data_IF_945822911785
#
_entry.id   IF_945822911785
#
_cell.length_a   1.000
_cell.length_b   1.000
_cell.length_c   1.000
_cell.angle_alpha   90.00
_cell.angle_beta   90.00
_cell.angle_gamma   90.00
#
_symmetry.space_group_name_H-M   'P 1'
#
loop_
_entity.id
_entity.type
_entity.pdbx_description
1 polymer ?
#
# COMPACT_ATOMS: atom_id res chain seq x y z
N UNK A 1 -66.27 -35.66 10.15
CA UNK A 1 -65.08 -35.54 9.49
C UNK A 1 -64.59 -33.93 9.57
N UNK A 2 -63.95 -34.37 10.84
CA UNK A 2 -63.07 -32.51 11.71
C UNK A 2 -61.82 -32.83 12.02
N UNK A 3 -60.97 -33.97 10.73
CA UNK A 3 -59.86 -33.79 11.30
C UNK A 3 -58.52 -33.40 10.15
N UNK A 4 -59.14 -33.66 8.87
CA UNK A 4 -58.81 -32.69 7.63
C UNK A 4 -58.01 -31.33 7.68
N UNK A 5 -58.44 -31.02 8.35
CA UNK A 5 -58.13 -29.56 8.27
C UNK A 5 -56.71 -29.22 9.57
N UNK A 6 -56.49 -29.80 10.22
CA UNK A 6 -55.24 -30.14 11.35
C UNK A 6 -53.81 -30.93 10.11
N UNK A 7 -54.14 -31.33 9.60
CA UNK A 7 -52.79 -31.75 8.70
C UNK A 7 -52.21 -31.04 7.73
N UNK A 8 -53.42 -29.86 7.02
CA UNK A 8 -52.91 -29.61 6.36
C UNK A 8 -51.57 -28.12 6.37
N UNK A 9 -52.41 -27.78 8.19
CA UNK A 9 -51.59 -26.47 8.56
C UNK A 9 -49.87 -27.19 8.95
N UNK A 10 -49.88 -28.55 9.47
CA UNK A 10 -48.18 -28.85 9.89
C UNK A 10 -47.28 -29.63 8.57
N UNK A 11 -48.32 -29.44 7.52
CA UNK A 11 -47.63 -29.65 5.98
C UNK A 11 -46.87 -28.06 5.41
N UNK A 12 -47.40 -26.93 5.60
CA UNK A 12 -46.66 -25.58 5.56
C UNK A 12 -45.95 -25.31 5.91
N UNK A 13 -45.71 -25.84 7.81
CA UNK A 13 -44.58 -24.92 8.47
C UNK A 13 -43.39 -26.35 8.14
N UNK A 14 -43.46 -27.36 7.39
CA UNK A 14 -42.54 -28.19 7.00
C UNK A 14 -41.52 -27.73 5.53
N UNK A 15 -42.42 -26.81 4.67
CA UNK A 15 -42.10 -26.23 3.70
C UNK A 15 -41.52 -25.07 3.66
N UNK A 16 -41.24 -24.56 4.79
CA UNK A 16 -40.11 -23.47 4.93
C UNK A 16 -39.05 -23.87 4.58
N UNK A 17 -38.05 -23.52 2.92
CA UNK A 17 -36.87 -24.01 2.93
C UNK A 17 -35.73 -23.30 4.11
N UNK A 18 -35.32 -24.16 4.88
CA UNK A 18 -33.99 -23.26 5.25
C UNK A 18 -33.05 -22.20 5.22
N UNK A 19 -33.48 -21.11 4.60
CA UNK A 19 -32.83 -20.12 4.06
C UNK A 19 -32.15 -19.10 4.97
N UNK A 20 -31.76 -19.89 5.93
CA UNK A 20 -31.12 -19.47 6.69
C UNK A 20 -29.81 -19.88 6.88
N UNK A 21 -29.09 -20.95 6.00
CA UNK A 21 -27.47 -20.58 5.81
C UNK A 21 -27.05 -19.94 5.06
N UNK A 22 -27.14 -18.65 5.98
CA UNK A 22 -25.86 -18.08 5.14
C UNK A 22 -24.66 -18.35 5.82
N UNK A 23 -24.38 -19.16 4.63
CA UNK A 23 -22.64 -19.19 4.57
C UNK A 23 -21.52 -18.30 4.99
N UNK A 24 -21.51 -18.24 6.30
CA UNK A 24 -20.02 -17.48 6.48
C UNK A 24 -19.08 -18.63 6.43
N UNK A 25 -18.88 -18.85 5.31
CA UNK A 25 -17.39 -19.06 4.94
C UNK A 25 -16.62 -19.48 3.66
N UNK A 26 -16.29 -17.95 3.42
CA UNK A 26 -15.71 -17.57 2.39
C UNK A 26 -15.28 -16.24 2.59
N UNK A 27 -15.27 -15.41 3.38
CA UNK A 27 -14.39 -14.61 3.56
C UNK A 27 -13.64 -13.87 5.37
N UNK A 28 -12.48 -15.19 5.17
CA UNK A 28 -11.34 -14.61 5.71
C UNK A 28 -9.98 -14.68 5.38
N UNK A 29 -9.71 -16.24 4.05
CA UNK A 29 -8.37 -15.55 3.74
C UNK A 29 -7.68 -14.81 3.29
N UNK A 30 -8.15 -13.81 2.74
CA UNK A 30 -7.73 -12.66 1.82
C UNK A 30 -7.23 -11.33 3.19
N UNK A 31 -7.92 -12.15 4.46
CA UNK A 31 -7.47 -10.79 5.22
C UNK A 31 -6.33 -11.99 6.30
N UNK A 32 -6.15 -13.27 6.32
CA UNK A 32 -4.87 -14.28 6.69
C UNK A 32 -3.89 -13.82 5.74
N UNK A 33 -3.73 -14.01 4.50
CA UNK A 33 -3.13 -13.52 3.58
C UNK A 33 -2.38 -12.03 3.90
N UNK A 34 -3.11 -10.90 4.10
CA UNK A 34 -2.63 -10.01 3.98
C UNK A 34 -2.05 -9.47 5.66
N UNK A 35 -2.76 -10.08 6.72
CA UNK A 35 -2.05 -10.21 8.01
C UNK A 35 -0.48 -11.06 8.29
N UNK A 36 -0.24 -12.34 6.97
CA UNK A 36 0.81 -12.93 7.44
C UNK A 36 1.92 -11.93 6.37
N UNK A 37 1.81 -11.34 5.03
CA UNK A 37 2.53 -10.90 4.41
C UNK A 37 2.75 -9.23 5.44
N UNK A 38 2.02 -8.39 6.48
CA UNK A 38 2.19 -7.28 6.63
C UNK A 38 3.32 -7.96 7.82
N UNK A 39 2.94 -8.86 8.68
CA UNK A 39 4.31 -9.16 9.66
C UNK A 39 5.37 -9.63 9.40
N UNK A 40 5.93 -9.49 8.21
CA UNK A 40 7.34 -9.02 7.45
C UNK A 40 7.89 -8.05 7.34
N UNK A 41 7.36 -6.82 7.92
CA UNK A 41 7.27 -5.77 7.17
C UNK A 41 7.70 -4.74 8.75
N UNK A 42 8.94 -4.00 8.43
CA UNK A 42 8.94 -3.16 9.93
C UNK A 42 7.49 -2.79 10.58
N UNK A 43 6.64 -2.13 10.33
CA UNK A 43 5.28 -1.48 10.49
C UNK A 43 3.80 -2.12 10.27
N UNK A 44 4.26 -3.26 10.84
CA UNK A 44 2.69 -4.26 10.44
C UNK A 44 1.39 -3.69 10.66
N UNK A 45 0.88 -2.98 11.61
CA UNK A 45 -0.18 -2.30 11.93
C UNK A 45 -0.36 -1.28 10.93
N UNK A 46 0.79 -0.40 10.39
CA UNK A 46 -0.01 0.30 9.43
C UNK A 46 -0.13 -0.48 7.82
N UNK A 47 0.88 -1.55 7.79
CA UNK A 47 1.06 -2.16 6.42
C UNK A 47 -0.64 -2.56 6.30
N UNK A 48 -1.03 -3.31 7.52
CA UNK A 48 -2.36 -3.80 7.80
C UNK A 48 -3.83 -2.69 7.47
N UNK A 49 -3.27 -1.57 7.83
CA UNK A 49 -4.09 -0.27 7.99
C UNK A 49 -4.14 0.06 6.35
N UNK A 50 -3.00 -0.06 5.45
CA UNK A 50 -3.22 0.87 4.67
C UNK A 50 -3.65 -0.22 3.32
N UNK A 51 -3.83 -1.18 3.50
CA UNK A 51 -4.16 -2.60 2.54
C UNK A 51 -5.40 -3.23 2.80
N UNK A 52 -6.13 -2.91 4.09
CA UNK A 52 -7.03 -3.98 4.38
C UNK A 52 -8.80 -3.61 3.43
N UNK A 53 -8.56 -2.05 2.91
CA UNK A 53 -9.23 -1.48 1.76
C UNK A 53 -9.48 -2.14 0.34
N UNK A 54 -8.47 -3.13 0.48
CA UNK A 54 -8.51 -3.76 -1.25
C UNK A 54 -9.12 -5.18 -1.19
N UNK A 55 -9.37 -5.14 -2.22
CA UNK A 55 -10.05 -6.31 -2.55
C UNK A 55 -9.59 -7.80 -2.16
N UNK A 56 -10.57 -8.78 -1.48
CA UNK A 56 -9.96 -9.60 -1.07
C UNK A 56 -9.03 -10.71 -2.48
N UNK A 57 -9.43 -10.48 -3.34
CA UNK A 57 -8.95 -11.02 -4.93
C UNK A 57 -7.33 -10.39 -4.83
N UNK A 58 -7.19 -9.64 -4.57
CA UNK A 58 -5.96 -8.46 -4.46
C UNK A 58 -5.03 -9.09 -3.46
N UNK A 59 -5.59 -9.21 -2.15
CA UNK A 59 -5.18 -9.55 -0.95
C UNK A 59 -4.98 -10.87 -0.78
N UNK A 60 -4.94 -12.09 -1.50
CA UNK A 60 -4.85 -13.57 -1.63
C UNK A 60 -3.68 -13.94 -2.24
N UNK A 61 -2.55 -12.86 -2.94
CA UNK A 61 -1.85 -13.26 -3.22
C UNK A 61 -0.27 -12.16 -3.18
N UNK A 62 0.71 -12.88 -2.98
CA UNK A 62 2.06 -11.69 -2.97
C UNK A 62 2.15 -10.86 -3.70
N UNK A 63 2.03 -11.07 -5.17
CA UNK A 63 2.29 -9.86 -5.71
C UNK A 63 1.13 -9.05 -5.96
N UNK A 64 -0.49 -9.59 -5.85
CA UNK A 64 -1.19 -8.74 -5.87
C UNK A 64 -1.02 -7.79 -4.56
N UNK A 65 -0.62 -8.10 -3.13
CA UNK A 65 -0.24 -7.28 -2.33
C UNK A 65 0.85 -6.36 -2.34
N UNK A 66 2.27 -6.66 -3.46
CA UNK A 66 2.98 -6.07 -3.56
C UNK A 66 2.63 -4.59 -4.48
N UNK A 67 2.01 -5.48 -5.36
CA UNK A 67 1.02 -4.43 -6.48
C UNK A 67 0.22 -2.85 -5.26
N UNK A 68 -0.70 -3.52 -4.34
CA UNK A 68 -1.58 -2.46 -3.74
C UNK A 68 -0.56 -1.67 -3.02
N UNK A 69 0.46 -2.46 -2.13
CA UNK A 69 1.44 -1.10 -1.43
C UNK A 69 2.36 -0.07 -2.40
N UNK A 70 2.67 -0.50 -3.57
CA UNK A 70 3.11 0.42 -4.76
C UNK A 70 1.92 1.46 -4.63
N UNK A 71 0.91 0.90 -5.50
CA UNK A 71 0.01 1.82 -5.85
C UNK A 71 -0.36 2.88 -4.49
N UNK A 72 -0.54 2.37 -3.10
CA UNK A 72 -0.68 3.22 -2.43
C UNK A 72 0.46 4.16 -2.08
N UNK A 73 1.59 3.79 -2.04
CA UNK A 73 2.48 4.44 -1.94
C UNK A 73 3.08 5.73 -2.86
N UNK A 74 2.51 5.22 -4.35
CA UNK A 74 2.36 6.13 -5.34
C UNK A 74 1.12 7.23 -5.10
N UNK A 75 -0.02 6.94 -4.02
CA UNK A 75 -1.00 7.96 -4.04
C UNK A 75 -0.74 8.77 -2.65
N UNK A 76 0.03 8.30 -1.83
CA UNK A 76 0.50 9.39 -0.88
C UNK A 76 1.44 9.96 -0.98
N UNK A 77 3.13 9.27 -2.21
CA UNK A 77 3.71 10.50 -2.61
C UNK A 77 3.49 11.73 -3.45
N UNK A 78 1.74 11.24 -3.96
CA UNK A 78 1.17 12.33 -5.16
C UNK A 78 0.64 13.54 -3.38
N UNK A 79 0.13 13.11 -2.51
CA UNK A 79 -0.42 13.77 -1.84
C UNK A 79 0.49 14.44 -0.91
N UNK A 80 2.26 14.37 -0.73
CA UNK A 80 2.43 14.92 -0.13
C UNK A 80 3.63 15.89 -1.09
N UNK A 81 3.61 15.72 -2.64
CA UNK A 81 3.74 16.18 -3.33
C UNK A 81 3.04 17.56 -3.88
N UNK A 82 1.49 17.42 -3.53
CA UNK A 82 0.84 18.37 -3.58
C UNK A 82 1.12 19.53 -2.36
N UNK A 83 1.23 19.05 -1.45
CA UNK A 83 1.69 20.03 0.12
C UNK A 83 2.66 20.40 -0.26
N UNK A 84 3.67 19.66 -0.78
CA UNK A 84 5.00 20.57 -0.95
C UNK A 84 5.15 21.77 -1.84
N UNK A 85 4.25 21.52 -2.67
CA UNK A 85 3.79 22.29 -3.88
C UNK A 85 3.30 23.59 -3.15
N UNK A 86 2.07 23.40 -2.52
CA UNK A 86 1.27 24.06 -1.22
C UNK A 86 2.34 25.28 -0.85
N UNK A 87 3.41 24.36 -0.06
CA UNK A 87 3.78 25.36 0.86
C UNK A 87 5.15 26.61 -0.39
N UNK A 88 5.21 26.16 -1.43
CA UNK A 88 5.71 26.96 -2.37
C UNK A 88 4.80 28.59 -2.27
N UNK A 89 3.30 28.92 -2.08
CA UNK A 89 2.56 29.72 -2.30
C UNK A 89 3.00 30.36 -1.03
N UNK A 90 3.00 29.96 0.66
CA UNK A 90 2.75 30.39 1.82
C UNK A 90 3.91 30.94 2.09
N UNK A 91 5.18 31.11 1.23
CA UNK A 91 6.20 32.30 1.29
C UNK A 91 7.41 31.63 2.61
N UNK A 92 7.81 30.75 2.45
CA UNK A 92 9.13 30.16 3.25
C UNK A 92 10.21 31.41 2.46
N UNK A 93 11.27 31.52 3.35
CA UNK A 93 12.15 32.67 3.59
C UNK A 93 13.55 31.98 3.44
N UNK A 94 14.52 32.61 2.91
CA UNK A 94 16.10 32.31 3.18
C UNK A 94 16.13 30.78 2.29
N UNK A 95 16.87 30.11 2.91
CA UNK A 95 17.55 29.26 2.35
C UNK A 95 16.59 28.24 2.09
N UNK A 96 15.47 27.82 3.33
CA UNK A 96 14.14 26.80 3.42
C UNK A 96 13.40 27.32 1.77
N UNK A 97 13.56 27.87 1.46
CA UNK A 97 12.97 28.41 -0.02
C UNK A 97 13.20 27.55 -1.06
N UNK A 98 14.58 27.66 -1.12
CA UNK A 98 15.55 26.93 -2.17
C UNK A 98 15.56 24.94 -1.78
N UNK A 99 15.60 24.78 -0.41
CA UNK A 99 15.49 23.47 0.05
C UNK A 99 13.74 23.01 -0.95
N UNK A 100 13.27 23.72 -0.54
CA UNK A 100 11.61 23.51 -0.92
C UNK A 100 12.19 23.56 -2.31
N UNK A 101 12.54 23.77 -3.17
CA UNK A 101 12.56 23.42 -4.89
C UNK A 101 13.46 21.99 -4.64
N UNK A 102 14.35 21.43 -4.14
CA UNK A 102 14.68 20.61 -4.27
C UNK A 102 14.30 19.36 -3.98
N UNK A 103 13.14 20.01 -2.62
CA UNK A 103 12.29 18.58 -2.66
C UNK A 103 11.03 18.70 -4.06
N UNK A 104 10.92 19.43 -4.33
CA UNK A 104 10.22 19.16 -5.59
C UNK A 104 10.89 18.47 -6.60
N UNK A 105 11.79 18.71 -6.88
CA UNK A 105 13.06 17.50 -7.71
C UNK A 105 12.88 16.25 -7.21
N UNK A 106 12.86 16.13 -5.59
CA UNK A 106 13.34 14.56 -4.76
C UNK A 106 11.66 14.07 -5.34
N UNK A 107 10.60 14.84 -5.02
CA UNK A 107 9.54 14.10 -4.71
C UNK A 107 9.36 13.67 -6.65
N UNK A 108 9.50 14.77 -7.70
CA UNK A 108 9.28 14.16 -9.31
C UNK A 108 10.25 12.85 -9.40
N UNK A 109 11.45 12.21 -8.83
CA UNK A 109 12.00 11.54 -8.88
C UNK A 109 11.59 10.18 -8.30
N UNK A 110 11.52 10.50 -7.27
CA UNK A 110 10.70 9.75 -6.32
C UNK A 110 9.26 8.87 -7.11
N UNK A 111 8.34 9.52 -7.70
CA UNK A 111 7.08 9.62 -8.29
C UNK A 111 7.44 8.52 -9.41
N UNK A 112 8.37 8.83 -10.11
CA UNK A 112 8.81 8.14 -11.41
C UNK A 112 9.50 7.20 -11.03
N UNK A 113 10.35 6.80 -10.34
CA UNK A 113 10.97 5.42 -9.87
C UNK A 113 9.50 4.73 -9.35
N UNK A 114 8.64 4.80 -8.74
CA UNK A 114 7.56 4.54 -8.33
C UNK A 114 6.60 3.95 -9.20
N UNK A 115 6.25 5.04 -10.57
CA UNK A 115 5.52 4.33 -12.06
C UNK A 115 6.53 3.30 -12.45
N UNK A 116 7.85 3.34 -12.24
CA UNK A 116 8.24 2.20 -12.95
C UNK A 116 8.26 0.81 -12.42
N UNK A 117 8.18 1.10 -10.69
CA UNK A 117 7.58 -0.43 -10.23
C UNK A 117 6.57 -0.65 -10.59
N UNK A 118 5.52 0.17 -10.36
CA UNK A 118 3.81 -0.04 -10.72
C UNK A 118 3.86 -0.50 -12.19
N UNK A 119 4.74 0.09 -12.94
CA UNK A 119 4.37 -0.92 -14.45
C UNK A 119 5.26 -2.21 -14.41
N UNK A 120 6.49 -2.07 -13.98
CA UNK A 120 6.96 -3.41 -13.66
C UNK A 120 5.93 -4.86 -12.94
N UNK A 121 5.71 -4.15 -12.23
CA UNK A 121 5.08 -5.26 -11.36
C UNK A 121 3.42 -5.88 -12.38
N UNK A 122 3.70 -5.11 -13.11
CA UNK A 122 2.25 -5.45 -13.98
C UNK A 122 2.23 -6.54 -14.78
N UNK A 123 3.52 -6.35 -15.42
CA UNK A 123 4.49 -7.19 -16.66
C UNK A 123 5.23 -7.90 -16.14
N UNK A 124 5.52 -8.71 -15.11
CA UNK A 124 6.08 -9.90 -14.18
C UNK A 124 6.26 -11.14 -15.24
N UNK A 125 7.52 -11.17 -16.07
CA UNK A 125 7.69 -12.54 -16.92
C UNK A 125 8.34 -13.54 -16.09
N UNK A 126 8.28 -14.72 -16.11
CA UNK A 126 8.91 -16.30 -15.49
C UNK A 126 10.69 -15.90 -16.08
N UNK A 127 10.89 -15.58 -17.13
CA UNK A 127 12.04 -15.76 -17.83
C UNK A 127 12.97 -14.86 -17.43
N UNK A 128 12.16 -13.73 -17.02
CA UNK A 128 12.98 -12.64 -16.24
C UNK A 128 12.70 -11.98 -14.52
N UNK A 129 11.88 -12.81 -14.49
CA UNK A 129 11.32 -12.34 -12.47
C UNK A 129 12.19 -11.78 -11.80
N UNK A 130 13.37 -12.52 -11.89
CA UNK A 130 14.44 -11.87 -10.42
C UNK A 130 14.71 -11.01 -10.88
N UNK A 131 15.62 -10.36 -12.44
CA UNK A 131 15.71 -9.51 -12.75
C UNK A 131 14.80 -7.94 -12.33
N UNK A 132 13.41 -8.85 -12.77
CA UNK A 132 12.66 -7.29 -12.59
C UNK A 132 12.53 -7.01 -11.24
N UNK A 133 12.17 -7.99 -10.42
CA UNK A 133 12.16 -7.71 -9.25
C UNK A 133 13.12 -6.94 -8.46
N UNK A 134 14.27 -7.64 -8.94
CA UNK A 134 15.75 -6.27 -8.50
C UNK A 134 15.38 -5.27 -9.18
N UNK A 135 14.82 -4.97 -10.35
CA UNK A 135 14.89 -3.60 -10.67
C UNK A 135 13.79 -2.56 -9.98
N UNK A 136 12.54 -3.52 -9.13
CA UNK A 136 11.59 -2.73 -8.48
C UNK A 136 12.17 -2.18 -6.84
N UNK A 137 13.12 -3.28 -6.57
CA UNK A 137 14.05 -3.35 -5.07
C UNK A 137 14.71 -1.94 -5.50
N UNK A 138 15.59 -1.43 -6.31
CA UNK A 138 16.29 -0.78 -6.91
C UNK A 138 15.64 0.65 -6.67
N UNK A 139 14.53 0.86 -7.41
CA UNK A 139 13.38 1.89 -7.77
C UNK A 139 12.86 2.58 -6.32
N UNK A 140 12.19 1.41 -5.68
CA UNK A 140 11.65 1.88 -4.23
C UNK A 140 12.87 2.25 -3.36
N UNK A 141 14.34 1.71 -3.03
CA UNK A 141 14.98 2.08 -2.24
C UNK A 141 15.58 3.41 -3.04
N UNK A 142 15.21 4.01 -4.22
CA UNK A 142 15.21 5.09 -4.97
C UNK A 142 14.54 6.23 -4.35
N UNK A 143 13.30 5.74 -4.31
CA UNK A 143 12.26 7.01 -3.72
C UNK A 143 12.75 6.91 -2.51
N UNK A 144 12.53 6.25 -1.35
CA UNK A 144 12.45 6.34 0.13
C UNK A 144 14.36 7.34 0.06
N UNK A 145 15.62 6.93 -0.54
CA UNK A 145 16.54 8.25 -0.34
C UNK A 145 16.09 9.47 -1.13
N UNK A 146 14.99 9.17 -1.91
CA UNK A 146 14.75 10.60 -2.65
C UNK A 146 14.12 11.76 -1.60
N UNK A 147 13.16 10.84 -0.66
CA UNK A 147 12.19 11.05 0.61
C UNK A 147 12.97 11.75 1.41
N UNK A 148 14.26 11.12 1.86
CA UNK A 148 15.03 11.34 2.68
C UNK A 148 15.99 12.69 2.39
N UNK A 149 16.08 12.87 1.38
CA UNK A 149 17.14 13.76 0.71
C UNK A 149 16.13 14.80 0.68
N UNK A 150 14.79 15.39 0.67
CA UNK A 150 14.58 16.36 0.61
C UNK A 150 14.33 16.59 2.73
N UNK A 151 13.36 15.82 3.28
CA UNK A 151 13.89 16.40 4.57
C UNK A 151 15.26 16.70 4.98
N UNK A 152 16.57 16.00 4.83
CA UNK A 152 17.58 16.72 5.04
C UNK A 152 17.86 17.89 4.42
N UNK A 153 17.66 18.42 3.50
CA UNK A 153 17.93 19.46 3.07
C UNK A 153 16.78 20.71 3.38
N UNK A 154 15.53 20.21 4.54
CA UNK A 154 14.60 21.14 5.04
C UNK A 154 15.36 21.77 5.91
N UNK A 155 15.82 20.28 6.63
CA UNK A 155 16.55 20.41 8.44
C UNK A 155 17.32 21.06 8.31
N UNK A 156 18.31 20.91 6.88
CA UNK A 156 19.61 21.87 6.80
C UNK A 156 19.96 23.41 6.59
N UNK A 157 18.44 23.51 6.39
CA UNK A 157 18.28 25.25 6.31
C UNK A 157 17.81 26.28 7.39
N UNK A 158 18.18 27.30 7.05
CA UNK A 158 17.87 28.45 7.71
C UNK A 158 17.02 28.90 7.72
N UNK A 159 16.02 29.35 8.44
CA UNK A 159 14.67 29.86 8.16
C UNK A 159 13.77 28.71 8.16
N UNK A 160 14.13 27.43 8.41
CA UNK A 160 13.23 26.01 8.64
C UNK A 160 12.74 25.26 9.76
N UNK A 161 14.07 26.30 10.73
CA UNK A 161 14.19 25.51 12.19
C UNK A 161 12.67 26.21 12.86
N UNK A 162 12.06 25.48 13.16
CA UNK A 162 10.77 25.75 13.92
C UNK A 162 9.63 26.44 13.12
N UNK A 163 9.58 26.31 11.84
CA UNK A 163 8.27 26.67 10.88
C UNK A 163 7.14 25.69 11.49
N UNK A 164 5.96 25.98 11.67
CA UNK A 164 5.10 24.43 11.79
C UNK A 164 4.75 23.57 10.52
N UNK A 165 4.61 24.74 9.53
CA UNK A 165 4.78 24.12 8.24
C UNK A 165 6.06 22.99 7.79
N UNK A 166 7.22 23.43 8.18
CA UNK A 166 8.08 22.38 7.76
C UNK A 166 7.95 21.37 8.70
N UNK A 167 7.77 21.40 9.89
CA UNK A 167 7.68 20.11 10.75
C UNK A 167 6.39 19.16 10.23
N UNK A 168 4.94 20.00 9.61
CA UNK A 168 3.89 18.88 9.18
C UNK A 168 4.74 18.67 7.78
N UNK A 169 5.35 18.97 7.50
CA UNK A 169 6.11 18.31 5.87
C UNK A 169 7.02 17.49 6.15
N UNK A 170 8.01 17.10 7.20
CA UNK A 170 8.82 16.32 7.49
C UNK A 170 7.97 15.36 8.87
N UNK A 171 6.73 15.08 9.18
CA UNK A 171 5.94 14.50 9.51
C UNK A 171 5.11 13.67 8.31
N UNK A 172 4.61 14.46 7.51
CA UNK A 172 4.04 13.61 6.33
C UNK A 172 4.87 12.89 5.29
N UNK A 173 6.18 13.26 5.16
CA UNK A 173 7.26 12.33 4.50
C UNK A 173 7.35 11.38 5.42
N UNK A 174 8.07 11.32 6.42
CA UNK A 174 8.19 10.57 7.52
C UNK A 174 7.12 9.37 7.90
N UNK A 175 5.70 9.46 7.50
CA UNK A 175 4.66 8.52 7.23
C UNK A 175 4.52 8.07 5.88
N UNK A 176 4.94 8.95 4.95
CA UNK A 176 5.06 8.19 3.40
C UNK A 176 6.42 7.41 3.38
N UNK A 177 7.45 7.78 4.06
CA UNK A 177 9.23 6.79 3.93
C UNK A 177 8.93 5.14 4.55
N UNK A 178 7.68 5.23 5.45
CA UNK A 178 6.89 4.05 6.28
C UNK A 178 6.35 3.13 5.20
N UNK A 179 5.25 3.83 4.32
CA UNK A 179 4.49 3.20 3.34
C UNK A 179 5.75 2.49 1.94
N UNK A 180 6.52 3.57 1.71
CA UNK A 180 7.69 3.09 0.90
C UNK A 180 8.27 1.87 1.38
N UNK A 181 8.71 1.69 2.25
CA UNK A 181 9.43 0.40 2.93
C UNK A 181 8.85 -0.75 3.32
N UNK A 182 7.14 -0.40 3.40
CA UNK A 182 6.19 -1.58 2.93
C UNK A 182 6.27 -1.84 2.21
N UNK A 183 5.88 -1.50 1.20
CA UNK A 183 6.12 -1.86 -0.56
C UNK A 183 7.61 -2.51 -0.72
N UNK A 184 8.53 -2.37 -0.27
CA UNK A 184 9.93 -2.46 -0.67
C UNK A 184 10.00 -4.19 0.22
N UNK A 185 9.38 -4.19 1.31
CA UNK A 185 9.24 -5.10 2.18
C UNK A 185 8.30 -5.78 1.50
N UNK A 186 7.08 -6.15 0.76
CA UNK A 186 6.23 -7.14 0.40
C UNK A 186 7.22 -7.32 -1.30
N UNK A 187 7.74 -6.51 -1.75
CA UNK A 187 8.95 -6.73 -3.09
C UNK A 187 9.31 -7.91 -2.78
N UNK A 188 10.40 -7.53 -1.64
CA UNK A 188 11.46 -8.31 -1.27
C UNK A 188 10.91 -9.89 -1.18
N UNK A 189 9.57 -9.93 -0.91
CA UNK A 189 9.17 -11.42 -0.17
C UNK A 189 9.09 -12.32 -1.83
N UNK A 190 8.83 -11.48 -2.78
CA UNK A 190 8.32 -12.02 -4.30
C UNK A 190 9.47 -13.19 -4.64
N UNK A 191 10.72 -12.64 -4.18
CA UNK A 191 12.12 -13.17 -4.59
C UNK A 191 11.71 -14.92 -3.69
N UNK A 192 11.23 -14.90 -2.38
CA UNK A 192 11.17 -15.52 -1.56
C UNK A 192 9.98 -16.62 -2.39
N UNK A 193 9.13 -16.65 -2.20
CA UNK A 193 7.83 -17.12 -2.94
C UNK A 193 7.61 -18.27 -4.48
N UNK A 194 9.23 -17.64 -4.92
CA UNK A 194 9.08 -18.24 -6.33
C UNK A 194 9.51 -19.83 -5.94
N UNK A 195 9.99 -19.88 -4.74
CA UNK A 195 9.95 -21.32 -4.33
C UNK A 195 8.76 -22.19 -4.05
N UNK A 196 7.49 -21.70 -4.22
CA UNK A 196 5.87 -21.72 -3.90
C UNK A 196 5.39 -21.64 -5.01
N UNK A 197 5.13 -20.91 -5.90
CA UNK A 197 4.59 -20.95 -6.79
C UNK A 197 4.36 -22.26 -8.41
N UNK A 198 5.39 -22.81 -8.23
CA UNK A 198 5.42 -23.92 -9.10
C UNK A 198 4.20 -25.31 -8.40
N UNK A 199 3.31 -24.87 -7.76
CA UNK A 199 1.94 -25.50 -6.69
C UNK A 199 0.91 -25.05 -7.36
N UNK A 200 0.57 -24.47 -8.27
CA UNK A 200 -0.72 -23.78 -8.60
C UNK A 200 -1.46 -24.11 -9.90
N UNK A 201 -0.73 -25.08 -10.54
CA UNK A 201 -1.24 -25.63 -11.81
C UNK A 201 -1.36 -27.05 -11.80
#
# INVERSE_FOLDING_TARGET
MRTLSSISLMLFLALLPSLLLRSSAAADNGDDCLRIACNVTEYPDLCFTKLSSWPNTVKRSWTGLARAAISVTVTETKNVSRYILGLRNVGLTGTASMALVDCIECFGDALDNLYRSLFQIRVLENDNFKFQVSNMQTWLSAAMSSEETCVDGLNGSNGSNGTALVQGLNTAIGCLSKVTSIALALVNTLNSTDGHISAAH
#
